data_IF_121685381470
#
_entry.id   IF_121685381470
#
_cell.length_a   1.000
_cell.length_b   1.000
_cell.length_c   1.000
_cell.angle_alpha   90.00
_cell.angle_beta   90.00
_cell.angle_gamma   90.00
#
_symmetry.space_group_name_H-M   'P 1'
#
loop_
_entity.id
_entity.type
_entity.pdbx_description
1 polymer ?
#
# COMPACT_ATOMS: atom_id res chain seq x y z
N UNK A 1 -27.33 -8.60 -6.27
CA UNK A 1 -26.56 -9.21 -4.86
C UNK A 1 -25.59 -8.03 -4.78
N UNK A 2 -24.99 -7.28 -3.99
CA UNK A 2 -24.19 -6.94 -3.54
C UNK A 2 -22.59 -8.19 -3.44
N UNK A 3 -21.20 -7.45 -4.08
CA UNK A 3 -20.67 -8.29 -4.39
C UNK A 3 -19.65 -8.20 -3.13
N UNK A 4 -19.90 -9.83 -2.88
CA UNK A 4 -18.16 -9.54 -1.40
C UNK A 4 -16.94 -9.26 -1.95
N UNK A 5 -16.47 -8.79 -0.46
CA UNK A 5 -15.47 -7.48 -0.64
C UNK A 5 -14.01 -8.99 0.11
N UNK A 6 -13.24 -9.29 0.29
CA UNK A 6 -11.78 -9.41 0.46
C UNK A 6 -10.85 -8.40 0.59
N UNK A 7 -10.28 -7.88 1.53
CA UNK A 7 -9.35 -7.51 1.60
C UNK A 7 -7.67 -7.92 1.91
N UNK A 8 -7.17 -8.37 1.10
CA UNK A 8 -5.59 -9.09 0.90
C UNK A 8 -4.65 -7.47 1.67
N UNK A 9 -4.15 -8.14 2.57
CA UNK A 9 -2.88 -7.01 3.33
C UNK A 9 -1.56 -8.15 3.39
N UNK A 10 -0.58 -7.49 2.43
CA UNK A 10 0.49 -8.33 2.21
C UNK A 10 1.38 -7.78 3.19
N UNK A 11 1.63 -8.75 4.50
CA UNK A 11 2.53 -8.11 5.26
C UNK A 11 4.12 -9.11 5.39
N UNK A 12 3.92 -9.96 4.54
CA UNK A 12 5.12 -10.80 4.33
C UNK A 12 6.82 -10.35 4.28
N UNK A 13 6.70 -9.04 3.55
CA UNK A 13 8.29 -8.46 3.45
C UNK A 13 9.02 -8.45 4.82
N UNK A 14 10.25 -8.30 4.59
CA UNK A 14 10.80 -8.96 5.53
C UNK A 14 11.96 -7.58 6.16
N UNK A 15 11.35 -6.13 5.78
CA UNK A 15 11.75 -5.39 6.05
C UNK A 15 13.20 -5.16 6.66
N UNK A 16 14.30 -5.56 5.26
CA UNK A 16 15.69 -5.30 5.55
C UNK A 16 16.45 -4.45 5.11
N UNK A 17 15.76 -3.33 5.17
CA UNK A 17 16.00 -1.94 4.78
C UNK A 17 16.36 -0.94 5.64
N UNK A 18 15.64 -1.21 6.40
CA UNK A 18 15.09 -0.76 8.14
C UNK A 18 15.95 -1.15 9.43
N UNK A 19 16.34 -2.71 9.52
CA UNK A 19 17.11 -3.51 10.00
C UNK A 19 16.09 -3.97 11.76
N UNK A 20 14.66 -3.30 11.39
CA UNK A 20 13.88 -3.57 12.28
C UNK A 20 12.39 -4.45 11.30
N UNK A 21 11.59 -4.72 11.97
CA UNK A 21 10.19 -5.11 11.01
C UNK A 21 9.40 -3.88 11.62
N UNK A 22 9.54 -3.25 10.36
CA UNK A 22 8.63 -2.10 10.23
C UNK A 22 6.75 -1.96 10.45
N UNK A 23 6.00 -3.74 10.33
CA UNK A 23 4.77 -3.59 10.93
C UNK A 23 4.76 -3.35 12.27
N UNK A 24 5.96 -3.69 13.13
CA UNK A 24 5.62 -3.55 14.51
C UNK A 24 5.86 -2.16 15.22
N UNK A 25 6.27 -1.28 14.38
CA UNK A 25 6.87 0.09 14.78
C UNK A 25 5.30 0.93 15.15
N UNK A 26 5.48 1.52 16.51
CA UNK A 26 4.02 2.08 17.36
C UNK A 26 4.59 3.77 16.38
N UNK A 27 3.23 3.80 16.14
CA UNK A 27 2.54 5.04 15.64
C UNK A 27 1.69 5.83 16.95
N UNK A 28 2.27 5.81 17.68
CA UNK A 28 1.41 6.47 18.53
C UNK A 28 0.32 5.78 19.61
N UNK A 29 0.73 4.46 19.92
CA UNK A 29 -0.01 3.32 20.78
C UNK A 29 -0.59 2.71 19.81
N UNK A 30 0.12 2.35 18.97
CA UNK A 30 -0.84 1.43 17.50
C UNK A 30 0.46 0.85 16.58
N UNK A 31 0.10 -0.20 16.38
CA UNK A 31 1.50 -0.72 15.22
C UNK A 31 0.71 -0.28 13.72
N UNK A 32 2.10 -0.08 12.28
CA UNK A 32 1.62 -0.12 11.84
C UNK A 32 1.00 -1.17 11.00
N UNK A 33 1.01 -2.54 11.50
CA UNK A 33 0.01 -3.46 11.27
C UNK A 33 -1.29 -3.49 11.65
N UNK A 34 -1.51 -3.06 12.98
CA UNK A 34 -2.87 -3.27 13.41
C UNK A 34 -3.61 -1.55 12.86
N UNK A 35 -2.97 -0.81 12.57
CA UNK A 35 -3.30 0.24 11.86
C UNK A 35 -4.19 -0.02 10.33
N UNK A 36 -3.64 -0.49 9.35
CA UNK A 36 -3.43 -1.00 8.36
C UNK A 36 -4.93 -2.22 8.50
N UNK A 37 -5.08 -3.05 9.13
CA UNK A 37 -6.07 -3.99 9.67
C UNK A 37 -7.25 -3.08 9.83
N UNK A 38 -7.17 -2.05 10.69
CA UNK A 38 -7.93 -1.49 11.35
C UNK A 38 -8.54 -0.90 10.43
N UNK A 39 -7.89 -0.05 9.48
CA UNK A 39 -8.71 0.73 8.40
C UNK A 39 -9.48 -0.09 7.12
N UNK A 40 -9.50 -1.45 7.14
CA UNK A 40 -9.66 -1.98 6.03
C UNK A 40 -10.98 -2.50 7.20
N UNK A 41 -10.77 -3.48 8.54
CA UNK A 41 -12.37 -3.27 9.18
C UNK A 41 -12.67 -2.50 9.45
N UNK A 42 -12.61 -1.32 9.77
CA UNK A 42 -13.98 -0.48 9.67
C UNK A 42 -14.42 -0.28 8.31
N UNK A 43 -14.24 -0.71 7.26
CA UNK A 43 -14.84 -0.10 6.06
C UNK A 43 -16.19 -1.21 5.87
N UNK A 44 -17.12 -0.31 5.62
CA UNK A 44 -18.71 -1.18 5.82
C UNK A 44 -18.66 -1.89 4.42
N UNK A 45 -17.88 -1.50 3.24
CA UNK A 45 -17.53 -2.01 1.93
C UNK A 45 -17.11 -3.63 1.88
N UNK A 46 -15.72 -3.81 2.87
CA UNK A 46 -15.43 -5.11 3.27
C UNK A 46 -16.16 -6.09 4.18
N UNK A 47 -15.47 -7.18 3.84
CA UNK A 47 -16.39 -8.26 4.27
C UNK A 47 -15.30 -9.25 5.36
N UNK A 48 -14.31 -9.28 4.55
CA UNK A 48 -13.28 -10.41 5.55
C UNK A 48 -11.91 -9.60 5.16
N UNK A 49 -10.82 -9.97 5.90
CA UNK A 49 -9.86 -9.81 5.82
C UNK A 49 -8.95 -11.06 5.44
N UNK A 50 -8.00 -10.89 4.33
CA UNK A 50 -7.02 -12.09 4.55
C UNK A 50 -5.27 -11.32 4.33
N UNK A 51 -4.60 -12.00 5.66
CA UNK A 51 -3.78 -11.30 5.91
C UNK A 51 -2.63 -12.20 5.93
N UNK A 52 -1.75 -11.70 4.69
CA UNK A 52 -0.79 -12.17 4.20
C UNK A 52 0.52 -12.22 4.81
N UNK A 53 1.31 -13.23 5.62
CA UNK A 53 2.36 -13.09 6.53
C UNK A 53 3.69 -13.80 6.29
N UNK A 54 4.41 -13.44 6.70
CA UNK A 54 6.05 -14.29 6.86
C UNK A 54 6.52 -14.90 7.86
N UNK A 55 7.47 -15.10 8.23
CA UNK A 55 7.97 -15.10 9.79
C UNK A 55 7.12 -14.37 10.38
N UNK A 56 6.23 -13.55 10.52
CA UNK A 56 6.17 -12.44 11.63
C UNK A 56 4.41 -13.18 11.60
N UNK A 57 4.29 -14.01 11.22
CA UNK A 57 3.03 -14.81 11.16
C UNK A 57 2.22 -14.51 12.88
N UNK A 58 2.76 -15.10 13.68
CA UNK A 58 2.61 -15.01 15.42
C UNK A 58 2.30 -13.20 15.66
N UNK A 59 2.99 -12.76 15.35
CA UNK A 59 2.71 -11.11 15.44
C UNK A 59 1.30 -10.37 14.71
N UNK A 60 1.11 -11.14 13.38
CA UNK A 60 0.18 -11.17 12.70
C UNK A 60 -1.03 -11.48 12.75
N UNK A 61 -1.09 -12.56 13.50
CA UNK A 61 -2.34 -13.16 14.68
C UNK A 61 -2.61 -12.50 15.28
N UNK A 62 -1.79 -11.94 16.03
CA UNK A 62 -1.93 -11.00 17.55
C UNK A 62 -2.25 -9.36 16.68
N UNK A 63 -2.13 -8.74 15.88
CA UNK A 63 -2.40 -7.64 15.50
C UNK A 63 -3.55 -7.53 14.98
N UNK A 64 -3.77 -8.92 14.65
CA UNK A 64 -5.85 -9.54 13.82
C UNK A 64 -6.70 -9.79 15.27
N UNK A 65 -6.28 -9.98 16.34
CA UNK A 65 -6.83 -10.45 17.14
C UNK A 65 -8.16 -10.17 17.96
N UNK A 66 -8.42 -8.53 17.74
CA UNK A 66 -9.22 -7.65 18.46
C UNK A 66 -10.22 -7.50 16.99
N UNK A 67 -9.68 -7.78 15.68
CA UNK A 67 -10.52 -7.48 14.92
C UNK A 67 -12.05 -7.82 14.63
N UNK A 68 -12.70 -6.72 14.02
CA UNK A 68 -14.32 -7.31 14.04
C UNK A 68 -14.83 -7.55 12.74
N UNK A 69 -14.41 -7.95 12.04
CA UNK A 69 -14.25 -8.84 10.85
C UNK A 69 -13.49 -10.45 11.14
N UNK A 70 -14.08 -10.73 10.04
CA UNK A 70 -13.31 -12.27 9.88
C UNK A 70 -12.19 -12.38 9.03
N UNK A 71 -10.83 -12.84 9.80
CA UNK A 71 -9.48 -12.67 9.73
C UNK A 71 -8.94 -14.15 9.38
N UNK A 72 -8.53 -14.25 8.10
CA UNK A 72 -7.68 -15.52 7.88
C UNK A 72 -5.99 -14.79 7.29
N UNK A 73 -5.24 -16.12 8.05
CA UNK A 73 -3.71 -15.86 7.69
C UNK A 73 -3.46 -16.40 6.91
N UNK A 74 -3.03 -16.02 6.03
CA UNK A 74 -1.99 -16.90 5.13
C UNK A 74 -0.63 -16.93 4.90
N UNK A 75 -0.17 -18.03 4.13
CA UNK A 75 1.57 -17.77 4.27
C UNK A 75 1.91 -17.18 3.16
N UNK A 76 2.95 -15.78 3.05
CA UNK A 76 3.45 -15.72 1.51
C UNK A 76 4.49 -15.59 0.93
N UNK A 77 4.40 -15.84 -0.05
CA UNK A 77 5.56 -16.33 -1.36
C UNK A 77 6.94 -15.47 -1.00
N UNK A 78 7.58 -16.04 -2.04
CA UNK A 78 8.97 -15.77 -1.80
C UNK A 78 9.14 -13.85 -2.54
N UNK A 79 8.06 -14.08 -3.10
CA UNK A 79 8.21 -12.30 -3.57
C UNK A 79 6.76 -12.14 -3.35
N UNK A 80 6.41 -10.22 -3.32
CA UNK A 80 5.31 -9.51 -3.58
C UNK A 80 4.38 -10.55 -3.87
N UNK A 81 4.65 -10.47 -5.15
CA UNK A 81 3.23 -10.68 -6.47
C UNK A 81 2.74 -12.32 -6.06
N UNK A 82 4.13 -13.32 -5.68
CA UNK A 82 3.41 -14.17 -5.34
C UNK A 82 2.58 -14.42 -3.64
N UNK A 83 3.20 -13.65 -2.91
CA UNK A 83 2.19 -13.18 -1.63
C UNK A 83 1.07 -12.61 -1.85
N UNK A 84 0.75 -11.68 -2.95
CA UNK A 84 -0.79 -11.11 -2.89
C UNK A 84 -1.03 -12.23 -3.98
N UNK A 85 -0.89 -13.24 -4.57
CA UNK A 85 -1.27 -14.27 -5.61
C UNK A 85 -2.25 -14.83 -4.09
N UNK A 86 -1.20 -15.89 -3.37
CA UNK A 86 -1.35 -16.74 -1.79
C UNK A 86 -2.92 -15.94 -1.56
N UNK A 87 -2.57 -14.77 -1.06
CA UNK A 87 -3.50 -13.63 -0.47
C UNK A 87 -5.21 -13.82 -1.04
N UNK A 88 -5.12 -13.50 -2.54
CA UNK A 88 -6.35 -13.58 -3.39
C UNK A 88 -6.22 -15.00 -3.56
N UNK A 89 -6.08 -16.59 -3.04
CA UNK A 89 -6.30 -17.39 -3.70
C UNK A 89 -7.01 -17.94 -2.57
N UNK A 90 -7.00 -17.58 -1.28
CA UNK A 90 -7.41 -17.84 -0.20
C UNK A 90 -8.72 -16.72 -0.02
N UNK A 91 -8.82 -16.07 -0.46
CA UNK A 91 -10.27 -14.62 -0.69
C UNK A 91 -11.23 -15.41 -1.14
N UNK A 92 -12.22 -15.20 -0.53
CA UNK A 92 -13.72 -15.87 -0.67
C UNK A 92 -14.55 -14.89 -1.34
N UNK A 93 -14.83 -13.36 -1.49
CA UNK A 93 -14.97 -12.18 -2.12
C UNK A 93 -14.81 -12.50 -3.51
N UNK A 94 -16.02 -12.12 -3.96
CA UNK A 94 -15.70 -11.40 -6.06
C UNK A 94 -15.08 -10.57 -5.94
N UNK A 95 -15.06 -9.50 -5.60
CA UNK A 95 -14.10 -8.51 -5.70
C UNK A 95 -12.39 -9.01 -4.16
N UNK A 96 -11.62 -8.62 -4.89
CA UNK A 96 -10.33 -8.43 -4.08
C UNK A 96 -9.83 -7.43 -3.77
N UNK A 97 -9.26 -6.44 -2.69
CA UNK A 97 -8.71 -5.31 -2.73
C UNK A 97 -7.48 -5.40 -2.07
N UNK A 98 -6.11 -5.62 -3.02
CA UNK A 98 -4.85 -5.66 -2.24
C UNK A 98 -3.90 -4.59 -1.99
N UNK A 99 -3.53 -4.50 -0.78
CA UNK A 99 -3.18 -3.68 -0.16
C UNK A 99 -1.98 -4.00 0.45
N UNK A 100 -0.78 -3.01 0.51
CA UNK A 100 0.56 -3.11 1.39
C UNK A 100 0.72 -2.86 2.65
N UNK A 101 0.51 -3.96 3.46
CA UNK A 101 0.10 -3.35 5.04
C UNK A 101 1.20 -2.60 5.64
N UNK A 102 2.10 -2.12 4.69
CA UNK A 102 3.05 -0.87 5.31
C UNK A 102 2.70 0.63 4.90
N UNK A 103 1.61 0.77 4.27
CA UNK A 103 0.48 1.84 4.59
C UNK A 103 -0.58 1.89 5.34
N UNK A 104 -0.38 2.62 6.61
CA UNK A 104 -0.66 2.44 7.88
C UNK A 104 -2.17 3.51 7.81
N UNK A 105 -1.83 4.74 6.71
CA UNK A 105 -2.40 6.02 6.59
C UNK A 105 -3.67 5.66 5.81
N UNK A 106 -4.27 4.91 4.66
CA UNK A 106 -5.33 4.74 3.83
C UNK A 106 -6.57 5.12 4.45
N UNK A 107 -6.99 5.89 4.21
CA UNK A 107 -8.22 6.85 4.42
C UNK A 107 -9.37 6.17 3.63
N UNK A 108 -10.86 5.75 4.80
CA UNK A 108 -11.91 4.67 4.45
C UNK A 108 -12.59 5.93 2.92
N UNK A 109 -12.27 6.99 2.64
CA UNK A 109 -13.06 7.96 1.43
C UNK A 109 -12.24 6.89 -0.06
N UNK A 110 -10.11 6.41 0.41
CA UNK A 110 -9.86 6.05 -0.37
C UNK A 110 -10.10 4.50 -1.22
N UNK A 111 -10.36 3.74 0.28
CA UNK A 111 -10.98 2.52 0.11
C UNK A 111 -12.14 2.49 -0.59
N UNK A 112 -12.95 3.22 -0.10
CA UNK A 112 -14.70 2.78 -0.86
C UNK A 112 -14.57 3.56 -1.89
N UNK A 113 -14.01 4.69 -2.38
CA UNK A 113 -13.56 5.42 -3.71
C UNK A 113 -13.17 3.88 -4.80
N UNK A 114 -11.90 3.32 -4.53
CA UNK A 114 -11.32 1.99 -5.42
C UNK A 114 -12.41 1.24 -5.64
N UNK A 115 -12.71 0.42 -4.22
CA UNK A 115 -13.60 -0.39 -4.53
C UNK A 115 -15.37 -0.31 -5.14
N UNK A 116 -15.52 0.88 -5.15
CA UNK A 116 -16.71 0.97 -5.83
C UNK A 116 -16.66 1.08 -7.29
N UNK A 117 -15.01 2.22 -7.87
CA UNK A 117 -15.05 2.00 -8.80
C UNK A 117 -14.49 0.42 -9.80
N UNK A 118 -13.84 -0.22 -9.02
CA UNK A 118 -13.56 -2.14 -9.35
C UNK A 118 -14.71 -2.25 -9.54
N UNK A 119 -16.48 -2.38 -9.22
CA UNK A 119 -17.25 -3.06 -8.35
C UNK A 119 -17.96 -2.31 -10.33
N UNK A 120 -17.73 -1.78 -10.77
CA UNK A 120 -17.99 -0.99 -11.99
C UNK A 120 -17.35 -1.67 -13.05
N UNK A 121 -16.22 -1.37 -13.27
CA UNK A 121 -15.01 -1.30 -14.21
C UNK A 121 -14.30 -2.75 -14.20
N UNK A 122 -14.16 -3.16 -13.12
CA UNK A 122 -13.48 -4.92 -12.91
C UNK A 122 -12.08 -4.54 -12.37
N UNK A 123 -11.24 -3.57 -12.45
CA UNK A 123 -10.19 -2.86 -11.89
C UNK A 123 -9.84 -1.64 -11.67
N UNK A 124 -9.92 -1.40 -10.63
CA UNK A 124 -9.40 0.01 -10.30
C UNK A 124 -8.17 0.10 -9.17
N UNK A 125 -7.32 1.13 -9.18
CA UNK A 125 -6.29 1.52 -8.26
C UNK A 125 -6.62 3.14 -8.37
N UNK A 126 -5.66 3.48 -6.43
CA UNK A 126 -5.76 4.92 -5.98
C UNK A 126 -4.71 5.45 -6.91
N UNK A 127 -4.42 6.80 -7.30
CA UNK A 127 -3.00 7.15 -7.62
C UNK A 127 -3.31 8.80 -7.38
N UNK A 128 -1.81 9.53 -7.19
CA UNK A 128 -2.01 10.81 -7.32
C UNK A 128 -0.90 11.68 -8.21
N UNK A 129 -1.45 12.70 -9.00
CA UNK A 129 -0.43 13.37 -9.74
C UNK A 129 1.21 13.08 -9.51
N UNK A 130 2.19 13.04 -10.58
CA UNK A 130 3.55 13.15 -9.69
C UNK A 130 3.48 14.71 -9.24
N UNK A 131 4.24 14.97 -7.94
CA UNK A 131 5.22 16.66 -7.99
C UNK A 131 5.79 16.88 -8.50
N UNK A 132 7.05 16.09 -8.54
CA UNK A 132 8.31 16.31 -8.88
C UNK A 132 8.79 15.92 -10.68
N UNK A 133 9.69 16.68 -11.56
CA UNK A 133 10.12 16.25 -13.04
C UNK A 133 10.48 15.10 -13.08
N UNK A 134 10.10 14.43 -13.14
CA UNK A 134 10.54 12.64 -13.40
C UNK A 134 11.74 12.60 -14.58
N UNK A 135 12.49 11.82 -14.66
CA UNK A 135 13.54 11.64 -15.56
C UNK A 135 14.01 9.98 -15.88
N UNK A 136 13.88 9.88 -17.47
CA UNK A 136 13.80 8.15 -17.62
C UNK A 136 15.71 8.71 -17.96
N UNK A 137 16.21 7.44 -17.29
CA UNK A 137 17.96 7.32 -17.61
C UNK A 137 18.16 6.41 -18.44
N UNK A 138 19.72 6.44 -19.13
CA UNK A 138 20.04 5.47 -20.18
C UNK A 138 20.45 4.33 -19.21
N UNK A 139 21.21 4.82 -17.87
CA UNK A 139 21.16 3.50 -16.67
C UNK A 139 20.86 3.81 -15.69
N UNK A 140 20.65 3.11 -14.62
CA UNK A 140 19.73 3.26 -13.70
C UNK A 140 19.19 1.77 -12.87
N UNK A 141 20.35 0.73 -12.72
CA UNK A 141 19.68 -0.30 -12.22
C UNK A 141 19.88 -0.01 -10.23
N UNK A 142 19.86 0.67 -9.78
CA UNK A 142 20.33 0.96 -8.28
C UNK A 142 19.29 1.45 -7.04
N UNK A 143 19.76 1.42 -6.17
CA UNK A 143 19.39 2.39 -4.89
C UNK A 143 19.88 3.79 -4.78
N UNK A 144 20.70 3.98 -5.81
CA UNK A 144 21.50 5.78 -5.65
C UNK A 144 21.81 5.76 -7.36
N UNK A 145 21.78 6.87 -7.42
CA UNK A 145 21.87 7.72 -8.98
C UNK A 145 23.78 7.14 -9.25
N UNK A 146 23.94 6.23 -10.42
CA UNK A 146 25.38 6.31 -10.65
C UNK A 146 26.24 7.43 -11.39
N UNK A 147 27.38 7.38 -10.92
CA UNK A 147 28.11 8.94 -11.54
C UNK A 147 28.04 8.93 -13.18
N UNK A 148 27.44 7.61 -13.81
CA UNK A 148 27.56 7.44 -15.19
C UNK A 148 26.03 7.65 -15.78
N UNK A 149 24.90 7.80 -14.68
CA UNK A 149 24.17 8.24 -15.11
C UNK A 149 23.36 9.47 -15.44
N UNK A 150 23.36 9.29 -17.16
CA UNK A 150 22.48 10.62 -18.02
C UNK A 150 20.84 10.24 -18.21
N UNK A 151 20.57 11.87 -18.63
CA UNK A 151 19.13 11.83 -18.77
C UNK A 151 18.81 11.43 -20.27
N UNK A 152 18.04 10.48 -20.78
CA UNK A 152 17.53 10.00 -22.08
C UNK A 152 16.20 10.44 -21.91
N UNK A 153 15.53 10.79 -21.31
CA UNK A 153 13.77 11.47 -21.51
C UNK A 153 13.37 12.37 -20.38
N UNK A 154 12.91 13.37 -20.45
CA UNK A 154 11.68 13.65 -19.34
C UNK A 154 10.30 13.59 -20.04
N UNK A 155 9.35 12.47 -19.56
CA UNK A 155 7.83 11.92 -19.73
C UNK A 155 7.14 13.58 -19.27
N UNK A 156 6.12 13.76 -20.04
CA UNK A 156 5.25 14.95 -19.51
C UNK A 156 4.80 14.39 -18.22
N UNK A 157 4.78 15.21 -17.49
CA UNK A 157 4.18 15.73 -16.45
C UNK A 157 2.53 14.80 -16.09
N UNK A 158 1.71 16.05 -16.82
CA UNK A 158 0.97 15.67 -16.74
C UNK A 158 0.37 14.45 -17.53
N UNK A 159 0.96 13.43 -17.58
CA UNK A 159 0.79 11.75 -17.73
C UNK A 159 0.76 10.62 -16.90
N UNK A 160 1.76 11.66 -15.75
CA UNK A 160 2.16 10.75 -15.09
C UNK A 160 1.83 10.62 -13.46
N UNK A 161 1.11 9.45 -12.63
CA UNK A 161 0.54 9.27 -11.73
C UNK A 161 0.94 8.45 -10.85
N UNK A 162 1.46 8.17 -9.30
CA UNK A 162 2.24 7.59 -8.72
C UNK A 162 1.24 6.76 -8.07
N UNK A 163 1.19 5.50 -8.21
CA UNK A 163 -0.04 4.79 -8.20
C UNK A 163 0.18 4.03 -6.74
N UNK A 164 -1.01 3.66 -5.91
CA UNK A 164 -0.92 3.59 -4.19
C UNK A 164 -1.56 2.16 -4.24
N UNK A 165 -2.00 1.78 -3.22
CA UNK A 165 -2.65 0.88 -2.51
C UNK A 165 -4.15 0.95 -1.79
N UNK A 166 -5.38 0.48 -1.57
CA UNK A 166 -5.53 -0.95 -2.40
C UNK A 166 -5.73 -0.69 -3.51
N UNK A 167 -5.24 -1.62 -4.34
CA UNK A 167 -5.45 -2.24 -5.63
C UNK A 167 -6.66 -3.29 -6.01
N UNK A 168 -7.78 -2.77 -6.71
CA UNK A 168 -8.88 -3.85 -6.30
C UNK A 168 -9.23 -4.44 -7.79
N UNK A 169 -9.81 -5.58 -7.60
CA UNK A 169 -9.92 -6.05 -9.13
C UNK A 169 -10.87 -7.60 -8.88
N UNK A 170 -11.78 -7.12 -9.98
CA UNK A 170 -12.73 -8.93 -9.83
C UNK A 170 -11.56 -9.95 -10.20
N UNK A 171 -12.22 -10.94 -8.36
CA UNK A 171 -11.41 -11.93 -8.68
C UNK A 171 -10.63 -13.07 -9.64
N UNK A 172 -11.98 -13.23 -10.08
CA UNK A 172 -11.89 -14.16 -11.09
C UNK A 172 -10.94 -13.40 -12.67
N UNK A 173 -11.38 -12.34 -12.84
CA UNK A 173 -10.20 -11.92 -13.80
C UNK A 173 -8.64 -11.78 -13.66
N UNK A 174 -8.99 -11.39 -11.91
CA UNK A 174 -7.16 -11.56 -11.40
C UNK A 174 -6.45 -12.64 -11.69
N UNK A 175 -7.46 -13.95 -11.01
CA UNK A 175 -6.45 -15.54 -11.56
C UNK A 175 -6.97 -15.98 -12.94
N UNK A 176 -7.38 -15.39 -14.06
CA UNK A 176 -7.25 -15.45 -15.46
C UNK A 176 -5.94 -15.12 -15.38
N UNK A 177 -5.58 -13.88 -14.88
CA UNK A 177 -4.02 -12.79 -15.31
C UNK A 177 -3.25 -13.54 -14.72
N UNK A 178 -3.22 -14.26 -13.87
CA UNK A 178 -2.09 -14.69 -13.59
C UNK A 178 -1.99 -16.10 -14.50
N UNK A 179 -3.05 -16.86 -14.65
CA UNK A 179 -2.61 -17.88 -15.52
C UNK A 179 -2.36 -17.74 -16.92
N UNK A 180 -2.51 -16.70 -17.71
CA UNK A 180 -2.09 -16.01 -18.93
C UNK A 180 -0.34 -15.50 -18.78
N UNK A 181 -0.09 -15.13 -17.78
CA UNK A 181 1.58 -14.91 -17.69
C UNK A 181 2.14 -15.80 -17.72
N UNK A 182 2.96 -15.72 -18.56
CA UNK A 182 4.62 -16.93 -19.33
C UNK A 182 5.71 -16.30 -18.08
N UNK A 183 6.61 -16.76 -17.93
CA UNK A 183 7.58 -16.57 -17.38
C UNK A 183 8.00 -15.29 -17.85
N UNK A 184 8.19 -15.04 -18.56
CA UNK A 184 8.66 -13.93 -19.38
C UNK A 184 8.21 -12.43 -18.94
N UNK A 185 6.86 -12.29 -19.11
CA UNK A 185 6.18 -11.44 -18.64
C UNK A 185 6.10 -11.34 -16.67
N UNK A 186 5.77 -12.47 -16.06
CA UNK A 186 6.31 -12.48 -14.70
C UNK A 186 6.93 -11.80 -14.12
N UNK A 187 8.10 -11.16 -14.72
CA UNK A 187 8.99 -10.55 -14.78
C UNK A 187 9.44 -9.25 -14.74
N UNK A 188 8.23 -9.16 -15.46
CA UNK A 188 8.00 -7.66 -15.91
C UNK A 188 6.92 -6.61 -14.84
N UNK A 189 6.07 -7.64 -13.69
CA UNK A 189 5.14 -7.88 -13.24
C UNK A 189 6.06 -6.66 -11.38
N UNK A 190 5.26 -5.36 -11.95
CA UNK A 190 5.98 -4.51 -10.75
C UNK A 190 4.91 -4.26 -9.58
N UNK A 191 3.84 -4.39 -9.88
CA UNK A 191 2.66 -4.47 -9.00
C UNK A 191 1.08 -5.27 -9.38
N UNK A 192 0.17 -5.34 -8.75
CA UNK A 192 -0.78 -6.05 -9.13
C UNK A 192 -1.93 -5.16 -10.43
N UNK A 193 -1.41 -3.76 -10.61
CA UNK A 193 -1.87 -3.24 -11.34
C UNK A 193 -1.30 -3.68 -12.88
N UNK A 194 0.22 -3.80 -13.11
CA UNK A 194 1.20 -4.37 -14.18
C UNK A 194 0.59 -5.98 -14.77
N UNK A 195 0.00 -6.66 -13.88
CA UNK A 195 -0.72 -7.89 -13.79
C UNK A 195 -1.44 -7.74 -14.97
N UNK A 196 -2.90 -6.69 -14.54
CA UNK A 196 -3.94 -6.46 -15.58
C UNK A 196 -3.13 -5.98 -17.09
N UNK A 197 -2.53 -4.64 -17.15
CA UNK A 197 -1.74 -4.20 -18.02
C UNK A 197 -0.96 -5.27 -18.90
N UNK A 198 -0.64 -6.28 -18.19
CA UNK A 198 0.65 -7.35 -19.85
C UNK A 198 -0.28 -8.18 -19.98
N UNK A 199 -1.68 -8.28 -19.33
CA UNK A 199 -2.67 -9.55 -20.23
C UNK A 199 -3.53 -8.50 -20.83
N UNK A 200 -3.48 -7.14 -21.07
CA UNK A 200 -4.37 -6.02 -21.89
C UNK A 200 -5.57 -5.81 -21.25
N UNK A 201 -5.53 -5.91 -19.72
CA UNK A 201 -6.99 -5.59 -19.12
C UNK A 201 -6.72 -3.82 -19.03
N UNK A 202 -7.75 -3.37 -18.91
CA UNK A 202 -7.73 -1.65 -18.25
C UNK A 202 -7.80 -1.97 -16.66
N UNK A 203 -7.48 -0.99 -16.25
CA UNK A 203 -7.27 -0.48 -14.59
C UNK A 203 -7.78 0.90 -14.52
N UNK A 204 -8.97 1.48 -13.73
CA UNK A 204 -9.08 2.88 -13.83
C UNK A 204 -8.47 3.49 -12.66
N UNK A 205 -8.22 4.21 -12.69
CA UNK A 205 -7.22 5.30 -11.72
C UNK A 205 -8.54 5.86 -11.00
N UNK A 206 -8.39 6.15 -9.58
CA UNK A 206 -9.16 7.21 -8.45
C UNK A 206 -8.35 7.61 -7.71
N UNK A 207 -9.34 8.96 -7.64
CA UNK A 207 -8.39 9.57 -6.66
C UNK A 207 -7.89 9.53 -5.12
N UNK A 208 -6.19 9.14 -5.48
CA UNK A 208 -5.60 8.45 -4.25
C UNK A 208 -5.22 9.81 -3.12
N UNK A 209 -4.79 10.14 -2.35
CA UNK A 209 -3.89 10.61 -0.78
C UNK A 209 -2.94 11.09 -0.99
N UNK A 210 -2.15 12.05 -0.40
CA UNK A 210 -1.04 12.08 -0.55
C UNK A 210 -0.25 11.70 0.85
N UNK A 211 -1.28 11.84 1.92
CA UNK A 211 -0.90 11.56 2.81
C UNK A 211 -1.37 9.60 3.20
N UNK A 212 -1.53 8.56 2.29
CA UNK A 212 -1.63 7.29 2.21
C UNK A 212 -0.11 6.87 1.69
N UNK A 213 1.08 7.27 2.40
CA UNK A 213 2.50 7.12 2.61
C UNK A 213 2.61 5.59 2.58
N UNK A 214 3.46 4.55 1.94
CA UNK A 214 4.29 4.10 2.00
C UNK A 214 5.58 3.58 2.75
N UNK A 215 5.10 3.40 4.69
CA UNK A 215 6.79 3.14 4.75
C UNK A 215 7.39 2.37 4.32
N UNK A 216 8.68 2.75 3.81
CA UNK A 216 9.72 1.82 2.96
C UNK A 216 11.14 2.17 3.80
N UNK A 217 11.72 3.28 4.11
CA UNK A 217 12.67 3.88 5.25
C UNK A 217 12.39 4.39 6.42
N UNK A 218 13.63 4.61 7.52
CA UNK A 218 13.50 5.32 8.66
C UNK A 218 12.32 6.79 8.12
N UNK A 219 12.78 7.38 7.08
CA UNK A 219 12.54 8.92 6.84
C UNK A 219 10.99 8.94 6.52
N UNK A 220 10.38 8.02 6.20
CA UNK A 220 9.04 7.37 6.37
C UNK A 220 8.27 7.77 7.28
N UNK A 221 8.58 7.51 8.43
CA UNK A 221 8.32 7.12 9.83
C UNK A 221 7.93 8.57 9.96
N UNK A 222 6.15 8.98 10.92
CA UNK A 222 6.18 10.35 11.73
C UNK A 222 7.65 10.49 12.75
N UNK A 223 7.91 11.21 12.77
CA UNK A 223 8.70 12.14 13.41
C UNK A 223 8.24 12.22 14.53
N UNK A 224 8.89 11.82 15.90
CA UNK A 224 7.93 12.38 17.06
C UNK A 224 7.97 14.00 16.78
N UNK A 225 6.92 14.44 16.78
CA UNK A 225 6.22 16.31 17.48
C UNK A 225 7.65 16.20 18.43
N UNK A 226 8.42 17.12 18.17
CA UNK A 226 9.18 17.99 19.26
C UNK A 226 8.03 18.82 20.01
N UNK A 227 7.52 18.55 21.29
CA UNK A 227 6.94 19.46 22.06
C UNK A 227 7.87 20.42 22.13
N UNK A 228 7.58 21.56 21.23
CA UNK A 228 7.87 22.94 21.55
C UNK A 228 7.51 23.06 22.97
N UNK A 229 8.13 23.05 23.81
CA UNK A 229 7.88 23.77 25.16
C UNK A 229 8.06 25.34 24.97
N UNK A 230 6.83 25.86 24.74
CA UNK A 230 6.44 27.23 24.90
C UNK A 230 7.08 27.37 25.68
N UNK A 231 7.95 27.52 26.22
CA UNK A 231 8.76 28.58 28.20
C UNK A 231 8.49 29.98 27.64
N UNK A 232 6.89 30.13 27.90
CA UNK A 232 6.39 31.51 27.70
C UNK A 232 7.58 32.07 28.86
N UNK A 233 8.21 33.06 28.35
CA UNK A 233 8.76 34.06 28.83
C UNK A 233 7.98 35.20 29.11
N UNK A 234 7.25 35.36 30.70
CA UNK A 234 6.48 36.43 31.02
C UNK A 234 7.81 37.86 31.43
N UNK A 235 7.93 38.34 30.51
CA UNK A 235 8.59 39.49 31.16
C UNK A 235 7.92 40.28 31.92
N UNK A 236 8.26 41.28 33.08
CA UNK A 236 7.17 41.91 33.73
C UNK A 236 8.10 43.31 33.63
N UNK A 237 8.01 44.18 32.75
CA UNK A 237 8.56 45.74 32.49
C UNK A 237 8.24 46.67 33.21
N UNK A 238 8.91 47.08 34.23
CA UNK A 238 8.56 48.30 35.21
C UNK A 238 9.01 49.29 34.63
N UNK A 239 7.61 50.31 33.99
CA UNK A 239 8.38 51.81 34.04
C UNK A 239 8.58 52.57 35.06
N UNK A 240 9.52 53.38 35.43
CA UNK A 240 9.72 54.21 36.05
C UNK A 240 9.84 55.37 36.01
N UNK A 241 8.86 56.64 35.84
CA UNK A 241 8.77 57.77 35.94
C UNK A 241 9.64 58.83 37.25
#
# INVERSE_FOLDING_TARGET
>A
MEKKVSAVLVAAGSSTRMGFDKLSFDLGGETVLHRSIRAFAQCPLVDEIILVAGSNRAFAQQQAADCAKPVCVVAGGATRAESAKNGVLAASGALVAVHDAARPFVSQQVITAVLEAAARCGAAAPAVPVKDTIKAAVRGSGKTVPEDCFVHATPDRSTLYAVQTPQCFDRAAYLAALEELDAEKARLVTDDCSLFELTGRAVQLTQGDYANLKITTREDLPRPEQKEEHKMRIGHGYDVH
#
